data_IF_330027161144
#
_entry.id   IF_330027161144
#
_cell.length_a   1.000
_cell.length_b   1.000
_cell.length_c   1.000
_cell.angle_alpha   90.00
_cell.angle_beta   90.00
_cell.angle_gamma   90.00
#
_symmetry.space_group_name_H-M   'P 1'
#
loop_
_entity.id
_entity.type
_entity.pdbx_description
1 polymer ?
#
# COMPACT_ATOMS: atom_id res chain seq x y z
N UNK A 1 -13.20 13.05 18.51
CA UNK A 1 -14.34 11.94 18.27
C UNK A 1 -14.10 10.39 17.10
N UNK A 2 -13.99 9.80 17.66
CA UNK A 2 -13.84 8.24 17.07
C UNK A 2 -15.02 7.88 16.45
N UNK A 3 -14.80 8.76 14.49
CA UNK A 3 -16.29 8.85 13.99
C UNK A 3 -15.79 7.76 12.57
N UNK A 4 -16.87 6.65 12.51
CA UNK A 4 -16.77 5.78 11.23
C UNK A 4 -16.41 6.81 10.09
N UNK A 5 -15.06 6.98 9.88
CA UNK A 5 -14.60 7.76 8.76
C UNK A 5 -14.19 6.89 7.51
N UNK A 6 -14.50 7.20 6.20
CA UNK A 6 -14.27 6.23 4.79
C UNK A 6 -13.01 6.74 4.24
N UNK A 7 -11.91 5.62 4.76
CA UNK A 7 -10.62 5.39 4.15
C UNK A 7 -10.30 6.25 3.25
N UNK A 8 -9.20 7.12 3.04
CA UNK A 8 -9.23 7.51 1.83
C UNK A 8 -8.20 6.87 0.94
N UNK A 9 -8.11 6.81 -0.36
CA UNK A 9 -7.18 6.18 -1.57
C UNK A 9 -6.51 7.17 -2.00
N UNK A 10 -4.95 6.79 -1.95
CA UNK A 10 -4.11 7.53 -2.17
C UNK A 10 -3.30 6.41 -3.97
N UNK A 11 -3.19 7.50 -4.73
CA UNK A 11 -2.70 7.18 -6.01
C UNK A 11 -1.75 7.83 -6.80
N UNK A 12 -0.84 7.31 -7.08
CA UNK A 12 0.37 7.78 -7.43
C UNK A 12 0.75 6.98 -9.37
N UNK A 13 1.35 8.24 -10.02
CA UNK A 13 1.80 7.49 -11.26
C UNK A 13 3.23 7.34 -11.21
N UNK A 14 4.26 6.70 -11.79
CA UNK A 14 5.28 6.76 -12.13
C UNK A 14 5.49 6.37 -13.64
N UNK A 15 6.68 7.03 -14.37
CA UNK A 15 7.00 7.37 -15.41
C UNK A 15 7.97 6.11 -15.69
N UNK A 16 8.26 4.72 -16.11
CA UNK A 16 9.42 4.43 -15.61
C UNK A 16 10.60 4.37 -16.80
N UNK A 17 11.14 5.15 -16.56
CA UNK A 17 12.54 5.70 -17.00
C UNK A 17 13.89 4.61 -17.21
N UNK A 18 14.86 5.33 -17.71
CA UNK A 18 16.31 4.08 -17.82
C UNK A 18 16.48 3.97 -16.38
N UNK A 19 16.64 5.11 -15.66
CA UNK A 19 17.07 4.82 -13.97
C UNK A 19 16.49 4.12 -13.29
N UNK A 20 15.08 3.43 -13.59
CA UNK A 20 14.62 2.59 -12.62
C UNK A 20 14.23 0.80 -13.33
N UNK A 21 15.40 1.08 -14.51
CA UNK A 21 15.03 -0.38 -15.55
C UNK A 21 16.40 -1.22 -15.06
N UNK A 22 16.25 -2.50 -15.07
CA UNK A 22 16.97 -3.12 -15.01
C UNK A 22 17.88 -3.73 -15.87
N UNK A 23 18.74 -5.09 -16.44
CA UNK A 23 19.72 -4.96 -17.17
C UNK A 23 18.51 -5.61 -19.04
N UNK A 24 17.20 -5.91 -18.09
CA UNK A 24 16.50 -6.20 -19.18
C UNK A 24 15.20 -4.94 -19.70
N UNK A 25 15.90 -4.15 -19.38
CA UNK A 25 14.91 -3.18 -19.59
C UNK A 25 13.66 -3.30 -19.41
N UNK A 26 13.19 -3.51 -18.24
CA UNK A 26 11.86 -3.30 -17.91
C UNK A 26 12.38 -3.40 -15.92
N UNK A 27 10.93 -2.44 -15.36
CA UNK A 27 11.55 -2.29 -14.20
C UNK A 27 11.67 -2.89 -13.23
N UNK A 28 13.05 -2.23 -12.91
CA UNK A 28 13.61 -3.43 -11.13
C UNK A 28 12.69 -3.54 -9.88
N UNK A 29 12.92 -4.76 -10.02
CA UNK A 29 11.61 -5.08 -8.72
C UNK A 29 12.26 -4.25 -7.41
N UNK A 30 13.33 -3.68 -6.82
CA UNK A 30 13.49 -3.27 -6.04
C UNK A 30 13.07 -1.79 -6.25
N UNK A 31 12.84 -1.29 -6.91
CA UNK A 31 12.18 0.26 -7.41
C UNK A 31 10.89 0.18 -7.30
N UNK A 32 9.91 -1.04 -7.66
CA UNK A 32 9.02 -1.23 -7.65
C UNK A 32 8.09 -1.29 -6.19
N UNK A 33 9.23 -2.06 -5.73
CA UNK A 33 8.49 -2.72 -4.11
C UNK A 33 8.97 -1.02 -3.18
N UNK A 34 10.12 -0.12 -3.52
CA UNK A 34 10.24 1.16 -2.77
C UNK A 34 9.02 1.73 -3.11
N UNK A 35 8.55 1.83 -4.56
CA UNK A 35 7.79 3.08 -4.48
C UNK A 35 6.49 2.28 -3.66
N UNK A 36 6.04 0.94 -3.83
CA UNK A 36 4.91 0.43 -2.81
C UNK A 36 4.70 0.95 -1.46
N UNK A 37 5.95 0.67 -1.64
CA UNK A 37 6.27 0.99 0.46
C UNK A 37 5.99 2.71 0.55
N UNK A 38 6.80 3.13 -0.01
CA UNK A 38 6.02 4.68 -0.06
C UNK A 38 4.71 5.06 -0.05
N UNK A 39 3.92 4.76 -1.23
CA UNK A 39 2.74 4.87 -1.48
C UNK A 39 1.80 4.35 -0.32
N UNK A 40 2.22 3.15 0.26
CA UNK A 40 1.78 2.40 1.41
C UNK A 40 1.47 3.43 2.69
N UNK A 41 3.21 3.99 2.45
CA UNK A 41 3.12 4.93 4.09
C UNK A 41 2.40 6.27 3.73
N UNK A 42 2.38 6.78 2.86
CA UNK A 42 1.56 7.77 2.53
C UNK A 42 0.12 7.79 2.52
N UNK A 43 -0.24 6.76 2.29
CA UNK A 43 -1.67 6.16 2.67
C UNK A 43 -2.05 6.32 3.96
N UNK A 44 -1.39 5.66 4.72
CA UNK A 44 -1.30 5.30 6.22
C UNK A 44 -1.10 6.89 7.15
N UNK A 45 0.03 7.52 6.53
CA UNK A 45 0.15 8.98 6.91
C UNK A 45 -1.45 9.87 6.65
N UNK A 46 -1.72 10.05 5.92
CA UNK A 46 -2.79 10.54 5.32
C UNK A 46 -4.32 10.09 5.56
N UNK A 47 -4.54 9.10 6.06
CA UNK A 47 -5.61 8.27 6.70
C UNK A 47 -5.62 9.08 8.23
N UNK A 48 -4.62 8.59 8.96
CA UNK A 48 -4.09 8.59 10.55
C UNK A 48 -4.03 10.58 10.84
N UNK A 49 -4.16 11.27 9.57
CA UNK A 49 -3.79 12.93 9.88
C UNK A 49 -1.88 12.96 10.41
N UNK A 50 -1.23 12.01 10.76
CA UNK A 50 0.36 12.33 10.71
C UNK A 50 1.29 11.83 10.26
N UNK A 51 2.85 12.05 10.43
CA UNK A 51 3.70 11.66 9.61
C UNK A 51 4.39 10.41 10.19
N UNK A 52 3.98 10.42 11.75
CA UNK A 52 4.79 9.22 12.60
C UNK A 52 4.11 8.02 12.16
N UNK A 53 5.01 7.51 11.01
CA UNK A 53 4.41 6.26 10.84
C UNK A 53 5.72 5.11 10.38
N UNK A 54 5.84 3.93 11.18
CA UNK A 54 6.74 2.93 10.87
C UNK A 54 5.84 1.54 10.04
N UNK A 55 7.11 1.49 9.20
CA UNK A 55 6.63 0.07 8.41
C UNK A 55 6.93 -1.28 9.67
N UNK A 56 6.31 -2.05 9.64
CA UNK A 56 5.86 -3.02 9.97
C UNK A 56 6.90 -4.04 9.73
N UNK A 57 5.73 -4.36 8.78
CA UNK A 57 5.66 -5.93 7.93
C UNK A 57 5.25 -5.70 6.20
N UNK A 58 5.75 -6.06 5.37
CA UNK A 58 5.94 -6.24 4.09
C UNK A 58 5.03 -7.67 4.05
N UNK A 59 3.93 -7.86 3.65
CA UNK A 59 3.06 -9.32 3.76
C UNK A 59 3.53 -10.25 2.82
N UNK A 60 4.44 -9.06 1.34
CA UNK A 60 5.02 -9.94 0.15
C UNK A 60 4.17 -9.40 -1.14
N UNK A 61 4.99 -9.51 -2.41
CA UNK A 61 4.81 -8.86 -3.81
C UNK A 61 5.05 -9.79 -4.56
N UNK A 62 4.49 -10.10 -5.58
CA UNK A 62 4.71 -11.45 -6.11
C UNK A 62 5.02 -10.60 -7.63
N UNK A 63 6.33 -10.49 -8.28
CA UNK A 63 6.14 -9.65 -9.91
C UNK A 63 6.58 -10.48 -10.76
N UNK A 64 5.16 -11.13 -11.23
CA UNK A 64 4.83 -11.92 -12.69
C UNK A 64 5.03 -11.44 -13.61
N UNK A 65 4.70 -9.89 -14.05
CA UNK A 65 4.55 -9.20 -15.05
C UNK A 65 6.15 -8.31 -15.42
N UNK A 66 6.25 -8.40 -16.24
CA UNK A 66 7.80 -7.40 -16.41
C UNK A 66 6.70 -5.50 -16.49
N UNK A 67 7.43 -4.45 -16.08
CA UNK A 67 7.20 -3.44 -16.60
C UNK A 67 8.16 -3.22 -17.37
N UNK A 68 7.65 -2.56 -18.91
CA UNK A 68 8.18 -2.04 -19.87
C UNK A 68 9.17 -0.55 -19.73
N UNK A 69 10.67 -0.75 -19.83
CA UNK A 69 10.42 0.95 -19.65
C UNK A 69 9.96 1.89 -20.74
N UNK A 70 9.63 2.96 -20.32
CA UNK A 70 8.80 4.11 -21.32
C UNK A 70 6.95 3.79 -20.65
N UNK A 71 7.16 2.89 -20.02
CA UNK A 71 5.59 2.40 -19.54
C UNK A 71 5.11 3.57 -18.20
N UNK A 72 3.93 3.57 -18.42
CA UNK A 72 3.53 4.52 -16.83
C UNK A 72 2.51 3.25 -15.93
N UNK A 73 3.34 3.60 -14.70
CA UNK A 73 2.68 2.49 -13.57
C UNK A 73 2.05 3.06 -12.57
N UNK A 74 1.29 3.16 -12.48
CA UNK A 74 -0.48 3.64 -11.55
C UNK A 74 -0.10 2.57 -10.43
N UNK A 75 -0.13 3.33 -8.92
CA UNK A 75 -0.24 2.40 -7.78
C UNK A 75 -0.97 3.33 -7.18
N UNK A 76 -2.22 2.26 -6.57
CA UNK A 76 -3.44 3.04 -5.54
C UNK A 76 -3.32 2.20 -4.12
N UNK A 77 -3.33 2.89 -3.30
CA UNK A 77 -3.38 1.99 -1.83
C UNK A 77 -4.38 2.88 -1.12
N UNK A 78 -4.76 1.82 -0.46
CA UNK A 78 -5.98 1.88 0.56
C UNK A 78 -5.91 0.80 1.92
N UNK A 79 -6.13 1.57 2.40
CA UNK A 79 -6.32 1.08 3.86
C UNK A 79 -7.47 -0.04 4.02
N UNK A 80 -7.12 -1.63 4.72
CA UNK A 80 -8.00 -2.72 4.35
C UNK A 80 -8.26 -2.68 5.47
N UNK A 81 -7.63 -2.95 6.98
CA UNK A 81 -7.63 -3.42 8.29
C UNK A 81 -7.17 -2.22 8.57
N UNK A 82 -8.17 -2.01 9.66
CA UNK A 82 -7.12 -1.57 11.13
C UNK A 82 -7.66 -1.84 12.47
N UNK A 83 -6.24 -1.78 13.01
CA UNK A 83 -5.83 -2.53 14.40
C UNK A 83 -6.01 -1.18 15.36
N UNK A 84 -5.47 -1.28 16.43
CA UNK A 84 -5.79 0.00 17.71
C UNK A 84 -4.32 0.97 16.80
N UNK A 85 -3.23 0.76 16.68
CA UNK A 85 -2.17 1.22 16.51
C UNK A 85 -2.01 0.90 14.63
N UNK A 86 -2.40 -0.16 14.83
CA UNK A 86 -1.82 -0.66 12.94
C UNK A 86 -2.52 -0.05 11.99
N UNK A 87 -2.48 0.58 10.74
CA UNK A 87 -2.99 -0.13 9.64
C UNK A 87 -2.31 -0.47 8.46
N UNK A 88 -2.90 -1.65 7.76
CA UNK A 88 -2.80 -2.45 7.07
C UNK A 88 -2.92 -2.23 5.77
N UNK A 89 -2.77 -1.50 4.58
CA UNK A 89 -2.63 -1.17 3.36
C UNK A 89 -2.39 -1.80 1.89
N UNK A 90 -3.24 -2.12 1.59
CA UNK A 90 -3.18 -3.40 0.22
C UNK A 90 -2.66 -2.16 -1.02
N UNK A 91 -1.73 -2.12 -1.76
CA UNK A 91 -1.29 -1.29 -2.95
C UNK A 91 -1.51 -2.32 -4.20
N UNK A 92 -2.29 -1.95 -4.69
CA UNK A 92 -2.19 -2.22 -6.28
C UNK A 92 -1.68 -1.09 -7.16
N UNK A 93 -0.67 -2.15 -8.38
CA UNK A 93 -0.02 -1.64 -9.32
C UNK A 93 -0.52 -2.23 -10.86
N UNK A 94 -0.63 -1.07 -11.31
CA UNK A 94 -1.70 -1.31 -12.74
C UNK A 94 -0.68 -0.40 -13.59
N UNK A 95 -1.26 -1.02 -14.64
CA UNK A 95 -0.72 -0.20 -16.28
C UNK A 95 -1.38 1.37 -16.11
N UNK A 96 -0.95 1.96 -16.02
CA UNK A 96 -1.82 3.52 -16.50
C UNK A 96 -2.39 4.07 -17.31
N UNK A 97 -1.86 3.43 -18.69
CA UNK A 97 -3.16 3.67 -19.63
C UNK A 97 -4.14 2.11 -19.76
N UNK A 98 -3.90 1.17 -19.95
CA UNK A 98 -4.73 0.03 -19.98
C UNK A 98 -5.44 -0.63 -19.07
N UNK A 99 -5.16 -0.05 -17.32
CA UNK A 99 -6.05 -0.70 -16.43
C UNK A 99 -5.36 -2.00 -16.09
N UNK A 100 -4.86 -2.63 -16.55
CA UNK A 100 -3.99 -3.88 -17.06
C UNK A 100 -3.09 -4.42 -15.80
N UNK A 101 -4.11 -5.07 -14.46
CA UNK A 101 -3.22 -5.26 -12.97
C UNK A 101 -1.61 -5.99 -13.30
N UNK A 102 -0.83 -5.57 -12.73
CA UNK A 102 0.44 -6.05 -12.71
C UNK A 102 0.84 -6.58 -11.31
N UNK A 103 0.75 -6.16 -10.07
CA UNK A 103 1.33 -6.34 -9.51
C UNK A 103 0.36 -5.90 -7.84
N UNK A 104 0.07 -6.63 -7.07
CA UNK A 104 -0.50 -6.26 -5.38
C UNK A 104 0.53 -6.85 -4.04
N UNK A 105 0.32 -5.35 -2.98
CA UNK A 105 0.93 -6.49 -2.02
C UNK A 105 0.34 -5.55 -0.50
N UNK A 106 0.72 -6.27 -0.07
CA UNK A 106 0.05 -6.00 1.64
C UNK A 106 0.94 -5.50 2.47
N UNK A 107 0.98 -4.56 3.42
CA UNK A 107 1.91 -4.13 4.29
C UNK A 107 0.89 -3.46 5.32
N UNK A 108 1.59 -3.47 6.30
CA UNK A 108 1.11 -3.35 7.32
C UNK A 108 2.20 -2.15 8.45
N UNK A 109 1.70 -0.96 9.03
CA UNK A 109 2.42 -0.31 9.17
C UNK A 109 1.78 0.57 10.94
N UNK A 110 2.49 0.89 11.68
CA UNK A 110 2.49 1.10 12.97
C UNK A 110 2.36 2.61 13.32
N UNK A 111 1.37 3.20 13.52
CA UNK A 111 0.85 4.82 13.93
C UNK A 111 1.52 4.93 15.09
N UNK A 112 2.49 5.82 15.24
CA UNK A 112 3.38 6.04 16.09
C UNK A 112 3.67 7.50 16.85
N UNK A 113 3.98 8.10 17.84
CA UNK A 113 4.02 9.08 18.69
C UNK A 113 5.74 9.33 18.17
N UNK A 114 6.17 10.88 18.34
CA UNK A 114 7.38 11.53 17.69
C UNK A 114 8.68 10.67 18.50
N UNK A 115 8.49 9.77 19.47
CA UNK A 115 9.45 9.69 20.37
C UNK A 115 8.86 7.89 19.86
N UNK A 116 8.29 6.94 18.71
CA UNK A 116 8.36 6.21 18.04
C UNK A 116 7.21 4.86 19.05
N UNK A 117 6.68 5.16 19.99
CA UNK A 117 5.44 4.34 20.79
C UNK A 117 4.62 4.61 20.32
N UNK A 118 4.23 2.92 19.76
CA UNK A 118 2.73 3.12 19.19
C UNK A 118 1.52 3.89 20.09
N UNK A 119 0.62 4.50 19.37
CA UNK A 119 -0.45 5.15 19.53
C UNK A 119 -1.68 4.65 18.75
N UNK A 120 -3.03 4.70 19.35
CA UNK A 120 -4.20 4.40 19.05
C UNK A 120 -4.32 5.34 17.62
N UNK A 121 -5.20 5.32 16.28
CA UNK A 121 -5.00 6.18 15.54
C UNK A 121 -6.77 6.50 15.10
N UNK A 122 -7.45 5.84 16.36
CA UNK A 122 -8.79 5.94 15.96
C UNK A 122 -9.65 5.80 14.74
N UNK A 123 -8.71 4.89 14.04
CA UNK A 123 -9.49 4.92 12.20
C UNK A 123 -10.18 3.67 12.31
N UNK A 124 -11.64 3.05 12.03
CA UNK A 124 -12.11 2.44 11.74
C UNK A 124 -12.23 1.88 10.72
N UNK A 125 -11.77 0.96 10.29
CA UNK A 125 -12.49 0.43 8.68
C UNK A 125 -13.52 -0.58 8.43
N UNK A 126 -14.37 0.06 7.81
CA UNK A 126 -15.58 -1.12 7.43
C UNK A 126 -15.24 -1.41 6.24
N UNK A 127 -15.06 -2.90 5.49
CA UNK A 127 -15.38 -2.89 4.29
C UNK A 127 -16.85 -2.49 3.63
N UNK A 128 -17.17 -2.09 2.22
CA UNK A 128 -18.66 -1.59 2.05
C UNK A 128 -18.51 -2.64 0.66
N UNK A 129 -17.92 -2.35 -0.27
CA UNK A 129 -17.28 -3.03 -1.41
C UNK A 129 -16.95 -4.82 -1.82
N UNK A 130 -17.06 -5.34 -2.79
CA UNK A 130 -16.59 -6.72 -2.51
C UNK A 130 -15.36 -6.35 -2.36
N UNK A 131 -14.78 -5.51 -3.68
CA UNK A 131 -12.98 -5.36 -3.31
C UNK A 131 -12.62 -5.45 -1.57
N UNK A 132 -13.34 -4.47 -1.20
CA UNK A 132 -12.85 -3.88 -0.01
C UNK A 132 -13.08 -4.95 1.11
N UNK A 133 -14.24 -6.35 0.78
CA UNK A 133 -14.17 -7.73 1.62
C UNK A 133 -13.06 -8.28 1.66
N UNK A 134 -13.04 -8.66 0.10
CA UNK A 134 -11.67 -9.16 -0.16
C UNK A 134 -10.34 -8.86 0.08
N UNK A 135 -10.17 -7.94 0.50
CA UNK A 135 -8.95 -7.25 0.61
C UNK A 135 -9.00 -7.71 2.27
N UNK A 136 -9.71 -6.73 2.87
CA UNK A 136 -9.94 -7.33 4.36
C UNK A 136 -9.83 -9.08 4.67
N UNK A 137 -10.53 -9.26 3.95
CA UNK A 137 -10.41 -10.90 4.72
C UNK A 137 -8.81 -11.15 4.08
N UNK A 138 -8.31 -11.01 3.42
CA UNK A 138 -6.99 -11.47 2.38
C UNK A 138 -5.82 -10.47 3.84
N UNK A 139 -6.13 -9.85 4.66
CA UNK A 139 -5.62 -8.97 4.96
C UNK A 139 -5.08 -9.67 6.53
N UNK A 140 -6.10 -9.85 6.57
CA UNK A 140 -6.52 -10.71 8.17
C UNK A 140 -5.91 -11.73 8.04
N UNK A 141 -6.07 -13.13 7.44
CA UNK A 141 -5.29 -14.02 6.39
C UNK A 141 -3.83 -13.83 7.14
N UNK A 142 -2.97 -12.73 6.09
CA UNK A 142 -2.19 -12.40 6.40
C UNK A 142 -1.19 -12.20 7.94
N UNK A 143 -2.66 -11.20 8.70
CA UNK A 143 -1.73 -11.16 10.05
C UNK A 143 -1.99 -12.54 10.81
N UNK A 144 -2.59 -13.64 10.93
CA UNK A 144 -3.06 -14.37 11.26
C UNK A 144 -2.11 -15.38 11.52
N UNK A 145 -0.99 -15.52 9.97
CA UNK A 145 -0.53 -16.06 9.76
C UNK A 145 1.23 -15.78 10.32
N UNK A 146 1.32 -14.86 11.38
CA UNK A 146 2.72 -14.40 11.19
C UNK A 146 2.76 -15.28 12.72
#
# INVERSE_FOLDING_TARGET
MTGTMKTKVFTVHHLIKESNANHHHTLFAGQGASWMVEIGAICAAGNAGHSEIVCLKIHGMLFKKPVKMGSILRMDAQVVLAGRSSLTVHIVASDGITGDFIVDGYITYIVTDPAGHSIPHGITFIPETDEEKAANTEAKRLLSNN
#
